data_IF_901687416483
#
_entry.id   IF_901687416483
#
_cell.length_a   1.000
_cell.length_b   1.000
_cell.length_c   1.000
_cell.angle_alpha   90.00
_cell.angle_beta   90.00
_cell.angle_gamma   90.00
#
_symmetry.space_group_name_H-M   'P 1'
#
loop_
_entity.id
_entity.type
_entity.pdbx_description
1 polymer ?
#
# COMPACT_ATOMS: atom_id res chain seq x y z
N UNK A 1 -17.86 -30.26 -35.28
CA UNK A 1 -16.84 -29.27 -34.67
C UNK A 1 -16.00 -29.95 -33.44
N UNK A 2 -14.47 -29.30 -33.82
CA UNK A 2 -13.51 -29.98 -32.66
C UNK A 2 -13.92 -29.80 -31.54
N UNK A 3 -13.95 -31.10 -30.65
CA UNK A 3 -13.86 -31.00 -28.94
C UNK A 3 -13.18 -30.42 -28.72
N UNK A 4 -12.92 -29.07 -28.16
CA UNK A 4 -11.89 -28.30 -28.16
C UNK A 4 -11.65 -28.94 -26.34
N UNK A 5 -11.33 -29.85 -26.31
CA UNK A 5 -10.73 -30.77 -24.79
C UNK A 5 -9.71 -29.58 -24.66
N UNK A 6 -10.40 -28.65 -23.15
CA UNK A 6 -9.21 -27.83 -22.38
C UNK A 6 -8.48 -28.87 -22.19
N UNK A 7 -6.81 -28.60 -22.28
CA UNK A 7 -5.63 -29.03 -22.15
C UNK A 7 -4.87 -29.11 -20.69
N UNK A 8 -4.20 -30.70 -20.82
CA UNK A 8 -4.13 -31.65 -19.43
C UNK A 8 -3.63 -30.48 -18.25
N UNK A 9 -4.25 -30.54 -16.86
CA UNK A 9 -3.73 -29.95 -16.02
C UNK A 9 -2.36 -29.05 -15.54
N UNK A 10 -1.60 -28.31 -16.06
CA UNK A 10 -0.52 -28.11 -15.69
C UNK A 10 0.25 -28.19 -14.45
N UNK A 11 1.32 -28.23 -14.24
CA UNK A 11 1.84 -28.36 -13.10
C UNK A 11 1.93 -27.12 -12.21
N UNK A 12 0.79 -26.35 -11.77
CA UNK A 12 0.59 -24.75 -11.30
C UNK A 12 0.68 -25.23 -9.75
N UNK A 13 1.75 -24.24 -8.93
CA UNK A 13 1.69 -24.19 -7.59
C UNK A 13 0.14 -23.75 -7.20
N UNK A 14 -0.08 -24.35 -5.60
CA UNK A 14 -0.93 -23.26 -4.99
C UNK A 14 -0.81 -22.71 -4.79
N UNK A 15 -1.55 -20.87 -3.96
CA UNK A 15 -1.44 -20.53 -3.58
C UNK A 15 -0.70 -20.33 -2.53
N UNK A 16 0.07 -19.69 -1.68
CA UNK A 16 0.42 -19.53 -0.55
C UNK A 16 -0.67 -19.68 1.01
N UNK A 17 -0.97 -20.17 2.20
CA UNK A 17 -1.62 -20.32 3.12
C UNK A 17 -1.90 -19.07 3.19
N UNK A 18 -3.46 -19.31 3.68
CA UNK A 18 -4.37 -17.84 3.84
C UNK A 18 -3.72 -17.42 4.88
N UNK A 19 -3.50 -16.28 5.12
CA UNK A 19 -3.05 -15.42 6.59
C UNK A 19 -4.56 -15.39 7.54
N UNK A 20 -5.78 -15.50 6.67
CA UNK A 20 -6.38 -15.40 7.54
C UNK A 20 -7.12 -14.13 8.22
N UNK A 21 -6.53 -12.90 7.64
CA UNK A 21 -6.74 -11.70 7.84
C UNK A 21 -7.80 -11.32 6.66
N UNK A 22 -9.34 -10.66 7.20
CA UNK A 22 -10.14 -10.37 5.91
C UNK A 22 -9.38 -9.20 5.19
N UNK A 23 -8.63 -8.55 5.49
CA UNK A 23 -8.43 -7.43 4.31
C UNK A 23 -7.61 -8.78 3.23
N UNK A 24 -6.68 -9.45 3.67
CA UNK A 24 -6.25 -10.75 2.73
C UNK A 24 -7.02 -11.42 2.06
N UNK A 25 -8.57 -11.00 2.17
CA UNK A 25 -9.10 -12.28 1.31
C UNK A 25 -9.58 -12.11 -0.30
N UNK A 26 -9.54 -10.91 -0.61
CA UNK A 26 -9.30 -10.51 -1.69
C UNK A 26 -8.96 -11.18 -2.55
N UNK A 27 -7.47 -10.86 -2.07
CA UNK A 27 -6.06 -11.37 -3.04
C UNK A 27 -6.13 -12.57 -2.84
N UNK A 28 -6.41 -13.43 -2.04
CA UNK A 28 -6.13 -14.78 -1.29
C UNK A 28 -7.01 -15.41 -2.15
N UNK A 29 -8.16 -15.18 -2.17
CA UNK A 29 -9.44 -15.81 -2.85
C UNK A 29 -8.91 -15.90 -4.39
N UNK A 30 -8.77 -14.00 -5.11
CA UNK A 30 -8.49 -14.09 -6.61
C UNK A 30 -7.52 -15.30 -6.99
N UNK A 31 -6.43 -15.28 -6.18
CA UNK A 31 -5.28 -16.44 -6.50
C UNK A 31 -5.24 -17.78 -6.08
N UNK A 32 -6.39 -18.52 -5.44
CA UNK A 32 -7.00 -19.83 -5.12
C UNK A 32 -8.36 -19.45 -6.55
N UNK A 33 -9.03 -18.54 -6.86
CA UNK A 33 -9.66 -19.16 -8.49
C UNK A 33 -8.94 -19.14 -9.01
N UNK A 34 -7.48 -18.34 -9.63
CA UNK A 34 -6.81 -18.74 -11.07
C UNK A 34 -6.32 -20.11 -10.62
N UNK A 35 -5.46 -20.98 -9.33
CA UNK A 35 -5.11 -21.88 -9.37
C UNK A 35 -6.24 -23.34 -9.00
N UNK A 36 -7.50 -23.08 -8.76
CA UNK A 36 -8.90 -23.51 -9.33
C UNK A 36 -8.89 -24.12 -10.34
N UNK A 37 -9.16 -22.63 -11.35
CA UNK A 37 -9.11 -22.94 -12.80
C UNK A 37 -7.72 -23.41 -13.42
N UNK A 38 -7.11 -23.93 -13.35
CA UNK A 38 -5.78 -24.40 -13.45
C UNK A 38 -5.28 -25.49 -13.28
N UNK A 39 -5.28 -25.53 -12.47
CA UNK A 39 -5.26 -26.87 -11.88
C UNK A 39 -6.58 -28.02 -11.93
N UNK A 40 -7.33 -27.37 -12.56
CA UNK A 40 -9.07 -27.98 -12.99
C UNK A 40 -9.59 -28.96 -11.99
N UNK A 41 -10.01 -28.09 -11.07
CA UNK A 41 -10.52 -28.57 -9.79
C UNK A 41 -11.70 -28.15 -9.91
N UNK A 42 -12.12 -27.27 -11.13
CA UNK A 42 -13.45 -27.46 -11.52
C UNK A 42 -14.06 -29.08 -11.95
N UNK A 43 -13.30 -29.48 -12.44
CA UNK A 43 -13.63 -31.37 -13.05
C UNK A 43 -14.05 -31.94 -12.32
N UNK A 44 -13.41 -31.91 -10.67
CA UNK A 44 -13.98 -32.53 -9.58
C UNK A 44 -15.12 -32.31 -8.97
N UNK A 45 -14.82 -33.53 -7.84
CA UNK A 45 -16.29 -33.14 -7.42
C UNK A 45 -16.54 -31.78 -6.52
N UNK A 46 -17.53 -31.91 -5.68
CA UNK A 46 -18.06 -30.69 -5.23
C UNK A 46 -17.17 -30.63 -3.37
N UNK A 47 -17.33 -31.83 -3.29
CA UNK A 47 -16.60 -32.73 -2.62
C UNK A 47 -15.00 -32.37 -2.40
N UNK A 48 -14.34 -33.17 -3.12
CA UNK A 48 -13.17 -32.96 -3.80
C UNK A 48 -12.51 -31.37 -3.35
N UNK A 49 -13.21 -30.62 -4.62
CA UNK A 49 -13.31 -29.19 -4.29
C UNK A 49 -13.16 -28.27 -3.02
N UNK A 50 -13.76 -28.99 -2.08
CA UNK A 50 -14.13 -28.29 -0.95
C UNK A 50 -12.87 -28.81 0.23
N UNK A 51 -12.29 -30.19 -0.02
CA UNK A 51 -11.75 -30.38 0.76
C UNK A 51 -10.22 -29.48 0.58
N UNK A 52 -9.88 -29.01 -1.24
CA UNK A 52 -8.74 -28.40 -1.94
C UNK A 52 -8.58 -27.21 -1.33
N UNK A 53 -10.18 -26.57 -1.30
CA UNK A 53 -10.15 -25.11 -0.74
C UNK A 53 -9.74 -24.94 0.50
N UNK A 54 -10.03 -26.13 1.83
CA UNK A 54 -9.51 -26.00 3.05
C UNK A 54 -8.27 -26.71 2.89
N UNK A 55 -7.78 -27.26 2.56
CA UNK A 55 -6.02 -27.91 2.97
C UNK A 55 -5.26 -26.80 2.45
N UNK A 56 -5.81 -26.26 1.15
CA UNK A 56 -4.80 -25.05 0.99
C UNK A 56 -5.10 -23.81 1.44
N UNK A 57 -6.46 -23.49 1.68
CA UNK A 57 -6.55 -22.67 2.88
C UNK A 57 -5.25 -22.27 3.90
N UNK A 58 -5.19 -23.38 4.56
CA UNK A 58 -4.42 -24.07 5.48
C UNK A 58 -4.88 -24.24 7.50
N UNK A 59 -4.17 -24.43 7.99
CA UNK A 59 -4.43 -25.12 9.16
C UNK A 59 -5.98 -24.55 10.22
N UNK A 60 -6.25 -23.56 9.90
CA UNK A 60 -7.22 -22.82 10.63
C UNK A 60 -8.59 -22.92 9.73
N UNK A 61 -8.76 -23.40 8.60
CA UNK A 61 -9.66 -23.61 8.28
C UNK A 61 -10.75 -23.84 8.15
N UNK A 62 -10.42 -25.50 9.04
CA UNK A 62 -11.05 -25.98 9.87
C UNK A 62 -11.76 -24.97 10.81
N UNK A 63 -11.08 -24.42 11.42
CA UNK A 63 -11.62 -24.03 12.80
C UNK A 63 -12.88 -22.68 12.13
N UNK A 64 -12.58 -22.01 11.28
CA UNK A 64 -13.32 -21.17 10.54
C UNK A 64 -14.32 -21.90 9.69
N UNK A 65 -14.24 -22.55 9.62
CA UNK A 65 -15.79 -23.21 9.21
C UNK A 65 -16.72 -24.11 10.13
N UNK A 66 -15.92 -24.32 11.19
CA UNK A 66 -16.69 -24.72 12.20
C UNK A 66 -17.51 -23.11 12.64
N UNK A 67 -17.00 -22.28 12.69
CA UNK A 67 -17.87 -20.98 12.97
C UNK A 67 -19.29 -20.39 12.08
N UNK A 68 -19.17 -21.23 10.86
CA UNK A 68 -20.42 -21.42 9.86
C UNK A 68 -21.53 -21.77 10.56
N UNK A 69 -22.22 -21.12 9.78
CA UNK A 69 -23.71 -22.04 10.16
C UNK A 69 -24.39 -22.55 8.37
N UNK A 70 -23.35 -23.77 8.58
CA UNK A 70 -23.39 -25.18 7.24
C UNK A 70 -24.00 -26.24 8.10
N UNK A 71 -24.39 -26.73 7.09
CA UNK A 71 -25.10 -27.68 7.41
C UNK A 71 -23.60 -28.95 6.75
N UNK A 72 -23.49 -30.18 7.62
CA UNK A 72 -22.58 -30.75 6.45
C UNK A 72 -22.75 -31.35 5.34
N UNK A 73 -23.50 -31.33 4.56
CA UNK A 73 -24.10 -31.47 3.39
C UNK A 73 -23.41 -30.24 2.41
N UNK A 74 -23.58 -28.80 3.33
CA UNK A 74 -22.90 -27.88 2.67
C UNK A 74 -21.68 -27.69 2.76
N UNK A 75 -20.89 -27.85 3.97
CA UNK A 75 -19.54 -27.91 3.94
C UNK A 75 -18.95 -28.87 2.70
N UNK A 76 -19.53 -29.69 2.20
CA UNK A 76 -19.08 -30.30 1.18
C UNK A 76 -19.64 -30.01 -0.02
N UNK A 77 -19.98 -28.67 -0.28
CA UNK A 77 -20.44 -28.01 -1.49
C UNK A 77 -19.70 -27.02 -1.71
N UNK A 78 -18.75 -26.95 -2.60
CA UNK A 78 -17.49 -26.06 -2.58
C UNK A 78 -18.29 -24.17 -2.76
N UNK A 79 -19.36 -24.49 -3.59
CA UNK A 79 -19.92 -23.57 -3.71
C UNK A 79 -20.61 -22.56 -2.89
N UNK A 80 -21.04 -23.21 -2.05
CA UNK A 80 -21.85 -22.88 -0.78
C UNK A 80 -20.43 -22.33 0.56
N UNK A 81 -19.52 -23.60 0.57
CA UNK A 81 -18.43 -22.99 1.34
C UNK A 81 -17.66 -21.60 0.51
N UNK A 82 -17.60 -21.38 -0.19
CA UNK A 82 -16.53 -20.21 -1.15
C UNK A 82 -17.84 -18.77 -0.51
N UNK A 83 -19.27 -18.89 -1.01
CA UNK A 83 -19.94 -18.09 -0.68
C UNK A 83 -20.16 -17.85 0.83
N UNK A 84 -19.98 -18.54 1.85
CA UNK A 84 -20.15 -18.16 3.41
C UNK A 84 -18.85 -17.71 3.80
N UNK A 85 -17.69 -18.11 3.04
CA UNK A 85 -16.12 -17.83 3.48
C UNK A 85 -15.99 -16.25 3.18
N UNK A 86 -16.71 -16.05 1.88
CA UNK A 86 -17.09 -14.88 1.06
C UNK A 86 -17.45 -13.83 2.09
N UNK A 87 -18.85 -14.36 2.57
CA UNK A 87 -19.96 -13.38 3.41
C UNK A 87 -19.27 -13.06 4.55
N UNK A 88 -18.23 -14.10 5.15
CA UNK A 88 -17.73 -13.86 6.91
C UNK A 88 -16.61 -12.43 6.34
N UNK A 89 -15.46 -12.95 5.66
CA UNK A 89 -14.58 -12.23 5.04
C UNK A 89 -15.31 -10.93 4.88
N UNK A 90 -16.55 -10.53 4.13
CA UNK A 90 -16.52 -9.44 3.71
C UNK A 90 -17.88 -8.62 5.16
N UNK A 91 -17.81 -9.67 5.99
CA UNK A 91 -18.56 -8.95 7.31
C UNK A 91 -17.41 -8.63 8.10
N UNK A 92 -16.49 -9.24 8.27
CA UNK A 92 -15.26 -8.85 9.43
C UNK A 92 -14.35 -7.71 8.86
N UNK A 93 -15.01 -7.35 7.28
CA UNK A 93 -13.67 -6.01 6.49
C UNK A 93 -13.88 -4.64 8.05
N UNK A 94 -12.40 -4.64 8.12
CA UNK A 94 -12.59 -3.38 9.13
C UNK A 94 -12.13 -2.20 7.99
N UNK A 95 -12.29 -1.29 7.88
CA UNK A 95 -12.33 0.18 6.97
C UNK A 95 -11.23 0.72 7.91
N UNK A 96 -11.12 0.92 9.04
CA UNK A 96 -10.87 1.83 9.79
C UNK A 96 -9.12 0.86 10.32
N UNK A 97 -9.24 -0.60 9.80
CA UNK A 97 -7.75 -0.69 10.11
C UNK A 97 -6.79 -0.73 8.24
N UNK A 98 -7.53 -0.84 7.55
CA UNK A 98 -7.09 -0.34 6.05
C UNK A 98 -6.68 0.66 5.97
N UNK A 99 -7.36 1.76 6.70
CA UNK A 99 -7.33 3.13 6.48
C UNK A 99 -6.02 3.27 7.29
N UNK A 100 -5.85 2.91 8.42
CA UNK A 100 -4.82 3.04 9.46
C UNK A 100 -3.34 2.43 8.60
N UNK A 101 -3.42 1.08 7.54
CA UNK A 101 -2.38 0.84 7.28
C UNK A 101 -2.18 1.74 6.37
N UNK A 102 -2.74 2.33 5.60
CA UNK A 102 -2.63 3.38 4.04
C UNK A 102 -1.85 4.51 4.67
N UNK A 103 -2.72 4.96 5.73
CA UNK A 103 -1.93 6.22 6.02
C UNK A 103 -0.69 6.22 6.75
N UNK A 104 -0.50 4.74 7.03
CA UNK A 104 1.17 4.37 7.53
C UNK A 104 2.04 4.01 6.75
N UNK A 105 1.62 3.93 5.48
CA UNK A 105 2.52 3.64 4.45
C UNK A 105 3.83 4.97 4.31
N UNK A 106 4.65 4.59 4.27
CA UNK A 106 6.15 5.45 3.47
C UNK A 106 7.44 4.55 3.08
N UNK A 107 7.85 5.02 1.70
CA UNK A 107 8.80 4.38 1.31
C UNK A 107 9.67 4.36 2.11
N UNK A 108 10.04 2.60 1.79
CA UNK A 108 11.19 2.09 2.87
C UNK A 108 13.06 2.23 2.38
N UNK A 109 14.02 2.31 3.58
CA UNK A 109 14.74 2.42 2.70
C UNK A 109 15.63 1.34 1.30
N UNK A 110 15.90 1.99 0.43
CA UNK A 110 16.36 0.84 -1.02
C UNK A 110 15.08 0.77 -1.90
N UNK A 111 13.89 0.88 -1.61
CA UNK A 111 12.55 0.37 -2.14
C UNK A 111 12.40 1.16 -3.24
N UNK A 112 12.03 0.69 -4.40
CA UNK A 112 12.32 1.50 -5.82
C UNK A 112 10.94 1.94 -5.66
N UNK A 113 10.80 4.00 -6.06
CA UNK A 113 9.47 4.58 -5.74
C UNK A 113 7.95 4.05 -6.41
N UNK A 114 8.82 3.19 -7.85
CA UNK A 114 7.24 2.31 -8.52
C UNK A 114 6.77 1.63 -7.34
N UNK A 115 7.62 0.62 -6.59
CA UNK A 115 7.26 -0.51 -5.68
C UNK A 115 5.96 0.27 -4.66
N UNK A 116 6.68 1.32 -3.99
CA UNK A 116 5.82 2.51 -2.80
C UNK A 116 4.87 2.83 -3.64
N UNK A 117 4.78 3.50 -4.70
CA UNK A 117 3.50 4.10 -5.93
C UNK A 117 2.75 2.83 -5.66
N UNK A 118 2.69 1.74 -6.10
CA UNK A 118 2.16 0.52 -6.48
C UNK A 118 1.37 -0.19 -4.99
N UNK A 119 2.08 -0.18 -4.13
CA UNK A 119 1.80 -0.62 -2.92
C UNK A 119 0.88 0.57 -2.34
N UNK A 120 1.23 2.15 -2.08
CA UNK A 120 0.23 2.63 -2.45
C UNK A 120 -1.06 2.72 -2.63
N UNK A 121 -1.64 2.51 -3.82
CA UNK A 121 -2.58 2.43 -4.55
C UNK A 121 -3.37 1.27 -3.78
N UNK A 122 -2.42 -0.16 -4.31
CA UNK A 122 -2.94 -1.23 -3.68
C UNK A 122 -3.57 -1.18 -2.05
N UNK A 123 -3.22 -0.70 -1.29
CA UNK A 123 -3.62 -0.35 0.52
C UNK A 123 -4.66 0.46 0.63
N UNK A 124 -4.95 1.39 -0.88
CA UNK A 124 -5.85 2.57 -1.21
C UNK A 124 -7.51 1.68 -1.34
N UNK A 125 -7.59 0.65 -1.88
CA UNK A 125 -8.39 -0.40 -2.49
C UNK A 125 -10.12 -0.80 -1.64
N UNK A 126 -9.00 -1.71 -0.51
CA UNK A 126 -9.81 -1.86 0.80
C UNK A 126 -10.74 -0.91 1.74
N UNK A 127 -10.28 0.45 1.50
CA UNK A 127 -10.47 2.04 2.65
C UNK A 127 -11.69 2.49 2.24
N UNK A 128 -12.19 2.58 1.21
CA UNK A 128 -13.86 2.94 0.85
C UNK A 128 -13.24 4.20 0.67
N UNK A 129 -12.90 5.09 0.18
CA UNK A 129 -12.18 6.38 0.03
C UNK A 129 -13.47 7.65 -0.90
N UNK A 130 -14.15 6.45 -2.21
CA UNK A 130 -14.95 6.64 -2.80
C UNK A 130 -14.36 7.68 -3.84
N UNK A 131 -14.95 8.70 -4.04
CA UNK A 131 -14.48 10.49 -4.70
C UNK A 131 -13.05 10.83 -4.73
N UNK A 132 -12.62 10.53 -3.32
CA UNK A 132 -11.55 10.99 -2.74
C UNK A 132 -9.96 9.89 -2.51
N UNK A 133 -9.98 8.98 -3.35
CA UNK A 133 -9.16 7.67 -3.48
C UNK A 133 -8.13 8.39 -4.13
N UNK A 134 -7.84 8.76 -4.77
CA UNK A 134 -7.07 9.13 -6.02
C UNK A 134 -6.26 10.60 -4.98
N UNK A 135 -6.87 11.94 -4.65
CA UNK A 135 -6.18 12.78 -3.96
C UNK A 135 -5.66 12.33 -2.59
N UNK A 136 -5.77 11.17 -2.15
CA UNK A 136 -5.34 10.58 -0.96
C UNK A 136 -4.15 9.59 -1.26
N UNK A 137 -4.28 8.80 -2.14
CA UNK A 137 -2.79 8.17 -2.60
C UNK A 137 -1.95 9.55 -3.16
N UNK A 138 -2.03 10.49 -3.72
CA UNK A 138 -1.19 11.34 -4.23
C UNK A 138 -0.74 12.07 -2.87
N UNK A 139 -1.35 12.33 -1.72
CA UNK A 139 -1.31 12.78 -0.34
C UNK A 139 0.14 11.66 0.40
N UNK A 140 -0.30 10.76 0.35
CA UNK A 140 0.86 9.55 1.25
C UNK A 140 1.74 9.22 -0.13
N UNK A 141 1.90 9.52 -1.38
CA UNK A 141 3.02 9.53 -2.15
C UNK A 141 3.56 10.26 -1.97
N UNK A 142 3.39 12.22 -1.54
CA UNK A 142 4.20 13.01 -0.89
C UNK A 142 4.63 12.97 0.22
N UNK A 143 3.97 12.56 1.25
CA UNK A 143 4.29 12.19 2.76
C UNK A 143 5.09 11.50 2.79
N UNK A 144 5.28 10.40 2.21
CA UNK A 144 5.40 8.72 2.39
C UNK A 144 7.30 8.87 1.24
N UNK A 145 7.13 9.61 0.28
CA UNK A 145 7.99 9.36 -0.69
C UNK A 145 9.50 10.04 0.53
N UNK A 146 10.84 9.68 0.35
CA UNK A 146 11.75 9.48 1.32
C UNK A 146 12.78 10.71 0.49
N UNK A 147 12.82 11.01 -0.35
CA UNK A 147 13.40 12.31 -0.61
C UNK A 147 12.49 13.46 -0.64
N UNK A 148 13.09 13.86 0.69
CA UNK A 148 12.40 15.06 0.96
C UNK A 148 12.50 16.65 -0.09
N UNK A 149 13.58 16.68 -0.60
CA UNK A 149 13.46 17.90 -1.73
C UNK A 149 12.61 17.41 -2.64
N UNK A 150 11.86 16.62 -3.05
CA UNK A 150 11.20 16.08 -4.07
C UNK A 150 9.78 16.19 -3.73
N UNK A 151 9.38 15.74 -2.20
CA UNK A 151 8.46 15.87 -1.31
C UNK A 151 8.09 17.37 -1.28
N UNK A 152 8.93 18.23 -0.95
CA UNK A 152 9.06 19.72 -0.78
C UNK A 152 8.11 20.11 -2.35
N UNK A 153 9.22 19.96 -3.47
CA UNK A 153 9.16 20.43 -4.42
C UNK A 153 7.13 19.72 -5.19
N UNK A 154 7.12 18.56 -4.83
CA UNK A 154 5.67 18.25 -5.09
C UNK A 154 4.27 19.46 -4.18
N UNK A 155 4.74 19.78 -3.55
CA UNK A 155 3.33 20.68 -2.59
C UNK A 155 3.33 21.54 -3.25
N UNK A 156 4.27 22.06 -4.12
CA UNK A 156 4.20 23.61 -4.76
C UNK A 156 3.56 23.42 -5.89
N UNK A 157 3.43 22.40 -6.05
CA UNK A 157 2.49 22.77 -8.02
C UNK A 157 0.71 22.42 -7.07
N UNK A 158 0.28 23.94 -6.81
CA UNK A 158 -1.33 23.71 -6.10
C UNK A 158 -2.19 22.69 -7.66
N UNK A 159 -2.16 22.58 -8.52
CA UNK A 159 -2.62 21.73 -9.40
C UNK A 159 -2.46 20.23 -9.46
N UNK A 160 -1.57 19.60 -8.74
CA UNK A 160 -0.77 18.22 -8.58
C UNK A 160 -2.41 17.06 -8.54
N UNK A 161 -2.20 16.32 -9.90
CA UNK A 161 -3.47 15.35 -9.77
C UNK A 161 -2.10 13.71 -9.45
N UNK A 162 -2.85 13.10 -9.38
CA UNK A 162 -2.42 11.86 -8.84
C UNK A 162 -1.23 11.33 -10.21
N UNK A 163 -1.92 11.55 -11.33
CA UNK A 163 -1.23 11.08 -12.63
C UNK A 163 0.05 11.97 -12.53
N UNK A 164 -0.22 13.36 -12.80
CA UNK A 164 1.46 14.07 -12.44
C UNK A 164 2.17 13.83 -11.27
N UNK A 165 1.97 13.19 -9.87
CA UNK A 165 2.47 13.13 -9.30
C UNK A 165 3.10 11.61 -9.48
N UNK A 166 2.78 10.74 -9.74
CA UNK A 166 3.51 9.49 -10.54
C UNK A 166 4.08 9.43 -10.80
N UNK A 167 4.16 10.51 -12.40
CA UNK A 167 4.90 10.41 -13.49
C UNK A 167 6.26 11.45 -13.05
N UNK A 168 6.29 12.45 -11.93
CA UNK A 168 7.15 13.20 -11.44
C UNK A 168 8.16 12.12 -10.54
N UNK A 169 7.29 11.50 -9.55
CA UNK A 169 8.16 10.69 -8.86
C UNK A 169 8.79 9.54 -9.73
N UNK A 170 8.38 8.97 -10.38
CA UNK A 170 9.55 8.19 -11.71
C UNK A 170 10.30 8.86 -12.34
N UNK A 171 10.41 9.97 -12.69
CA UNK A 171 11.00 10.57 -13.80
C UNK A 171 12.32 11.28 -12.56
N UNK A 172 11.94 11.67 -11.49
CA UNK A 172 13.04 12.05 -10.88
C UNK A 172 13.91 11.15 -10.06
N UNK A 173 13.12 9.48 -10.41
CA UNK A 173 14.29 8.37 -9.43
C UNK A 173 14.86 8.12 -10.99
N UNK A 174 14.41 8.00 -12.20
CA UNK A 174 15.09 7.90 -12.97
C UNK A 174 16.38 8.85 -13.09
N UNK A 175 16.13 9.98 -12.68
CA UNK A 175 17.23 11.02 -13.36
C UNK A 175 18.16 10.72 -11.88
N UNK A 176 17.91 10.11 -11.16
CA UNK A 176 18.73 10.29 -9.78
C UNK A 176 19.80 9.03 -10.14
N UNK A 177 19.45 8.04 -10.48
CA UNK A 177 19.80 6.63 -11.12
C UNK A 177 20.58 7.06 -12.32
N UNK A 178 20.48 8.11 -13.25
CA UNK A 178 21.35 8.12 -14.58
C UNK A 178 22.34 9.38 -13.85
N UNK A 179 22.23 9.93 -13.06
CA UNK A 179 23.51 11.06 -12.83
C UNK A 179 24.95 10.25 -12.38
N UNK A 180 26.19 10.44 -13.12
CA UNK A 180 27.52 10.52 -12.47
C UNK A 180 27.41 10.65 -10.89
N UNK A 181 27.02 11.43 -9.83
CA UNK A 181 27.00 11.34 -8.81
C UNK A 181 26.50 10.22 -8.29
N UNK A 182 25.72 9.42 -8.86
CA UNK A 182 25.66 8.66 -7.95
C UNK A 182 26.56 7.03 -8.61
N UNK A 183 27.36 7.16 -8.80
CA UNK A 183 28.25 5.81 -9.53
C UNK A 183 29.65 6.10 -8.35
N UNK A 184 29.87 7.03 -7.97
CA UNK A 184 30.82 7.19 -7.33
C UNK A 184 30.50 6.85 -5.33
N UNK A 185 30.32 5.87 -5.27
CA UNK A 185 30.03 5.08 -3.72
C UNK A 185 30.85 4.38 -3.20
N UNK A 186 32.03 3.94 -3.41
CA UNK A 186 32.83 3.60 -2.61
C UNK A 186 33.95 4.33 -3.26
N UNK A 187 35.03 4.62 -2.42
CA UNK A 187 36.33 5.49 -2.56
C UNK A 187 37.00 6.29 -1.25
N UNK A 188 37.56 5.44 -0.38
CA UNK A 188 38.30 5.90 0.90
C UNK A 188 39.34 6.89 0.65
N UNK A 189 39.17 8.03 0.85
CA UNK A 189 40.03 9.08 1.43
C UNK A 189 40.94 9.79 0.48
N UNK A 190 40.62 11.13 0.02
CA UNK A 190 41.59 11.95 0.14
C UNK A 190 41.38 13.28 0.31
N UNK A 191 41.10 14.19 1.42
CA UNK A 191 41.08 15.43 1.18
C UNK A 191 41.74 16.64 0.51
N UNK A 192 40.95 17.02 -0.37
CA UNK A 192 40.95 18.72 -0.99
C UNK A 192 40.19 19.54 -0.38
N UNK A 193 40.98 20.81 0.08
CA UNK A 193 40.19 22.07 0.56
C UNK A 193 39.61 23.07 0.04
N UNK A 194 38.41 22.75 -0.79
CA UNK A 194 37.76 23.77 -1.20
C UNK A 194 37.74 25.05 -0.47
N UNK A 195 38.39 26.37 -1.47
CA UNK A 195 38.72 27.56 -1.18
C UNK A 195 37.27 28.29 -0.53
N UNK A 196 37.30 28.62 0.51
CA UNK A 196 36.02 29.65 1.21
C UNK A 196 35.47 30.82 0.17
N UNK A 197 34.99 30.71 -0.79
CA UNK A 197 34.34 32.07 -1.49
C UNK A 197 33.21 32.95 0.17
N UNK A 198 34.40 33.97 0.59
CA UNK A 198 34.08 35.19 1.32
C UNK A 198 32.97 36.04 0.79
N UNK A 199 32.18 35.88 0.77
CA UNK A 199 30.74 36.48 0.35
C UNK A 199 30.47 37.51 1.84
N UNK A 200 30.83 38.53 1.15
CA UNK A 200 30.78 40.09 2.31
C UNK A 200 29.27 39.79 3.04
N UNK A 201 28.76 39.44 3.72
CA UNK A 201 27.69 39.48 4.53
C UNK A 201 27.15 40.61 5.59
N UNK A 202 27.02 41.93 5.03
CA UNK A 202 26.44 42.87 5.72
C UNK A 202 25.85 42.40 7.02
N UNK A 203 25.97 42.62 8.32
CA UNK A 203 24.95 42.63 9.48
C UNK A 203 24.66 43.49 9.75
N UNK A 204 23.25 43.81 8.80
CA UNK A 204 21.93 45.01 9.61
C UNK A 204 21.48 44.02 10.66
N UNK A 205 22.64 44.08 11.91
CA UNK A 205 21.48 43.91 13.20
C UNK A 205 20.90 45.50 13.67
N UNK A 206 19.65 45.25 13.73
CA UNK A 206 18.98 46.46 14.01
C UNK A 206 18.58 45.47 15.81
N UNK A 207 18.73 46.50 16.50
CA UNK A 207 18.80 45.66 18.03
C UNK A 207 17.48 45.35 18.29
N UNK A 208 17.50 44.01 18.67
CA UNK A 208 16.27 43.43 19.18
C UNK A 208 15.59 44.33 20.33
N UNK A 209 14.54 45.21 20.13
CA UNK A 209 13.97 45.93 21.14
C UNK A 209 12.77 44.38 21.69
N UNK A 210 12.90 43.84 23.30
CA UNK A 210 12.31 43.88 23.79
C UNK A 210 10.74 43.88 23.69
N UNK A 211 9.75 43.62 22.99
CA UNK A 211 8.65 44.12 23.10
C UNK A 211 8.10 43.23 24.34
N UNK A 212 8.27 43.96 25.30
CA UNK A 212 6.85 44.22 26.60
C UNK A 212 5.31 43.96 26.29
N UNK A 213 4.93 42.21 26.64
CA UNK A 213 3.63 42.32 26.55
C UNK A 213 2.67 42.65 26.69
N UNK A 214 2.26 43.41 25.75
CA UNK A 214 0.91 43.95 25.47
C UNK A 214 -0.02 43.35 25.73
N UNK A 215 -0.93 43.54 26.94
CA UNK A 215 -1.40 42.37 27.73
C UNK A 215 -3.24 42.67 26.60
N UNK A 216 -3.07 41.96 25.67
CA UNK A 216 -4.32 41.53 24.40
C UNK A 216 -5.50 40.67 24.99
N UNK A 217 -6.76 41.19 25.60
CA UNK A 217 -7.44 40.52 25.72
C UNK A 217 -8.30 40.07 24.61
N UNK A 218 -8.43 38.59 24.22
CA UNK A 218 -9.74 38.21 23.39
C UNK A 218 -11.08 38.95 23.59
N UNK A 219 -11.98 39.14 23.23
CA UNK A 219 -13.48 39.80 22.81
C UNK A 219 -13.96 38.53 22.92
N UNK A 220 -14.05 37.24 22.73
CA UNK A 220 -14.51 35.92 22.79
C UNK A 220 -14.20 34.88 23.61
N UNK A 221 -12.61 34.85 24.37
CA UNK A 221 -12.38 33.40 24.69
C UNK A 221 -11.39 34.34 26.14
N UNK A 222 -11.41 35.51 26.87
CA UNK A 222 -11.62 35.81 27.93
C UNK A 222 -10.10 35.04 28.68
N UNK A 223 -9.17 34.79 28.06
CA UNK A 223 -7.85 34.18 28.77
C UNK A 223 -7.24 35.48 29.57
N UNK A 224 -6.57 34.87 30.58
CA UNK A 224 -6.43 35.56 32.00
C UNK A 224 -5.07 36.45 32.12
N UNK A 225 -5.27 36.95 33.28
CA UNK A 225 -4.14 37.78 33.73
C UNK A 225 -2.81 37.94 33.68
#
# INVERSE_FOLDING_TARGET
MPDNARPPAPNVKPPEEFSFIPSDWVDWKSGFSQYHMLAQLDRQSEEYQANSLLYIMGQRANQVVATLDLTAAEKKNYTRLMEALDALYKATKNTVYDRAKFFRRSQQPGEPAAEFIMDAKKLATPCEFGDLKDSLIRDIIILGIRDEALSQALVLDATLNLEKCVDWVLNAEQVSQSSPAAREGNGNGNGQEVHKVKVPFKKNQRPFQQNKQKNWKCKYCGGPE
#
